data_IF_459467298498
#
_entry.id   IF_459467298498
#
_cell.length_a   1.000
_cell.length_b   1.000
_cell.length_c   1.000
_cell.angle_alpha   90.00
_cell.angle_beta   90.00
_cell.angle_gamma   90.00
#
_symmetry.space_group_name_H-M   'P 1'
#
loop_
_entity.id
_entity.type
_entity.pdbx_description
1 polymer ?
#
# COMPACT_ATOMS: atom_id res chain seq x y z
N UNK A 1 25.53 -17.42 44.77
CA UNK A 1 24.28 -17.60 43.49
C UNK A 1 23.08 -18.43 43.72
N UNK A 2 22.14 -17.80 43.44
CA UNK A 2 20.78 -18.36 43.01
C UNK A 2 20.96 -19.83 42.23
N UNK A 3 20.61 -20.77 43.07
CA UNK A 3 20.59 -21.92 42.51
C UNK A 3 19.26 -23.03 42.78
N UNK A 4 18.72 -23.57 41.66
CA UNK A 4 17.47 -23.99 42.07
C UNK A 4 17.79 -25.52 42.76
N UNK A 5 17.14 -25.78 44.03
CA UNK A 5 17.69 -27.15 44.58
C UNK A 5 17.21 -28.23 43.56
N UNK A 6 17.45 -29.15 44.00
CA UNK A 6 17.39 -30.62 43.47
C UNK A 6 15.38 -31.12 43.48
N UNK A 7 14.80 -30.41 44.16
CA UNK A 7 13.43 -30.29 44.61
C UNK A 7 12.96 -29.25 43.43
N UNK A 8 13.61 -28.45 42.65
CA UNK A 8 12.98 -27.66 41.69
C UNK A 8 12.65 -25.99 41.92
N UNK A 9 13.63 -25.86 43.39
CA UNK A 9 13.07 -24.40 44.62
C UNK A 9 14.27 -23.88 44.33
N UNK A 10 13.89 -22.37 44.57
CA UNK A 10 14.64 -21.45 45.08
C UNK A 10 14.71 -20.97 46.26
N UNK A 11 15.77 -21.14 47.46
CA UNK A 11 15.84 -20.91 49.20
C UNK A 11 16.30 -19.41 49.44
N UNK A 12 15.50 -18.80 49.99
CA UNK A 12 15.86 -17.68 50.81
C UNK A 12 16.26 -17.68 51.88
N UNK A 13 16.73 -17.18 52.66
CA UNK A 13 16.97 -16.60 54.09
C UNK A 13 16.61 -15.70 54.38
N UNK A 14 16.00 -15.00 55.06
CA UNK A 14 15.97 -13.68 55.57
C UNK A 14 16.19 -13.55 57.18
N UNK A 15 17.53 -12.96 57.38
CA UNK A 15 17.56 -12.63 58.87
C UNK A 15 16.93 -11.31 59.36
N UNK A 16 16.19 -11.52 60.54
CA UNK A 16 15.52 -10.41 61.05
C UNK A 16 16.28 -9.66 61.91
N UNK A 17 16.96 -8.39 62.30
CA UNK A 17 17.17 -7.86 63.56
C UNK A 17 16.14 -7.85 65.14
N UNK A 18 16.59 -8.06 65.63
CA UNK A 18 15.47 -8.09 67.20
C UNK A 18 14.66 -6.29 67.09
N UNK A 19 12.95 -7.01 67.80
CA UNK A 19 12.48 -5.38 67.15
C UNK A 19 12.42 -5.61 65.45
N UNK A 20 12.17 -6.04 64.90
CA UNK A 20 11.53 -6.34 63.13
C UNK A 20 10.31 -6.64 63.37
N UNK A 21 9.26 -5.91 63.10
CA UNK A 21 7.88 -6.09 63.58
C UNK A 21 7.52 -7.00 62.64
N UNK A 22 6.14 -7.63 62.60
CA UNK A 22 6.12 -8.92 61.53
C UNK A 22 5.19 -8.08 60.06
N UNK A 23 4.76 -6.89 60.35
CA UNK A 23 4.50 -6.05 59.29
C UNK A 23 5.62 -5.73 58.52
N UNK A 24 6.83 -5.53 58.95
CA UNK A 24 8.25 -5.19 58.10
C UNK A 24 8.54 -6.94 57.38
N UNK A 25 8.46 -7.58 58.51
CA UNK A 25 9.24 -8.97 57.89
C UNK A 25 7.96 -9.36 56.58
N UNK A 26 6.76 -9.63 56.83
CA UNK A 26 5.86 -9.61 55.81
C UNK A 26 5.94 -8.63 54.69
N UNK A 27 5.99 -7.27 54.52
CA UNK A 27 7.07 -6.90 53.21
C UNK A 27 7.73 -6.95 52.69
N UNK A 28 9.01 -7.42 53.52
CA UNK A 28 10.46 -7.79 52.75
C UNK A 28 10.33 -9.32 52.35
N UNK A 29 8.94 -10.34 53.23
CA UNK A 29 9.07 -11.58 52.53
C UNK A 29 8.19 -11.23 50.79
N UNK A 30 7.43 -10.91 50.73
CA UNK A 30 6.27 -10.40 49.98
C UNK A 30 7.40 -9.61 48.90
N UNK A 31 7.97 -8.85 48.86
CA UNK A 31 8.66 -7.93 47.60
C UNK A 31 10.10 -9.34 47.15
N UNK A 32 10.44 -10.30 47.90
CA UNK A 32 11.51 -11.21 47.43
C UNK A 32 10.91 -12.30 46.61
N UNK A 33 9.33 -12.70 47.24
CA UNK A 33 8.33 -13.41 46.12
C UNK A 33 8.28 -12.84 44.84
N UNK A 34 7.96 -11.52 45.04
CA UNK A 34 7.26 -10.79 44.03
C UNK A 34 8.16 -10.46 42.98
N UNK A 35 9.51 -9.99 43.64
CA UNK A 35 10.81 -10.35 42.67
C UNK A 35 11.11 -11.79 42.06
N UNK A 36 11.28 -12.61 42.87
CA UNK A 36 11.49 -13.82 41.55
C UNK A 36 10.38 -14.11 40.54
N UNK A 37 9.14 -13.99 40.91
CA UNK A 37 8.16 -14.45 40.40
C UNK A 37 8.06 -13.84 38.97
N UNK A 38 8.16 -12.24 39.12
CA UNK A 38 8.89 -11.09 37.92
C UNK A 38 9.95 -11.49 37.27
N UNK A 39 10.83 -12.03 37.91
CA UNK A 39 11.77 -12.34 36.96
C UNK A 39 11.94 -13.55 36.48
N UNK A 40 11.16 -14.24 36.61
CA UNK A 40 10.93 -15.99 35.88
C UNK A 40 9.59 -15.38 34.81
N UNK A 41 8.45 -14.82 35.30
CA UNK A 41 7.84 -14.10 34.33
C UNK A 41 8.60 -13.50 33.06
N UNK A 42 9.45 -12.50 33.61
CA UNK A 42 10.16 -11.66 32.32
C UNK A 42 10.91 -12.30 31.45
N UNK A 43 11.44 -13.34 31.91
CA UNK A 43 12.74 -14.84 31.46
C UNK A 43 11.76 -15.58 30.58
N UNK A 44 10.53 -15.64 31.23
CA UNK A 44 9.81 -16.24 29.87
C UNK A 44 9.56 -16.12 28.34
N UNK A 45 9.96 -14.72 28.20
CA UNK A 45 9.95 -14.39 26.80
C UNK A 45 11.60 -14.14 26.06
N UNK A 46 12.49 -14.67 26.65
CA UNK A 46 13.98 -14.88 26.21
C UNK A 46 14.23 -16.25 25.18
N UNK A 47 13.80 -17.11 25.65
CA UNK A 47 13.57 -17.91 24.47
C UNK A 47 13.14 -17.91 23.18
N UNK A 48 11.74 -17.58 23.05
CA UNK A 48 11.28 -16.57 21.97
C UNK A 48 11.54 -15.72 20.92
N UNK A 49 12.11 -15.11 21.81
CA UNK A 49 13.13 -13.97 21.43
C UNK A 49 14.52 -14.14 20.93
N UNK A 50 15.01 -15.33 21.33
CA UNK A 50 16.44 -15.91 20.50
C UNK A 50 15.55 -16.84 19.08
N UNK A 51 14.30 -17.55 19.37
CA UNK A 51 14.08 -18.00 18.12
C UNK A 51 13.70 -17.80 16.85
N UNK A 52 12.94 -15.97 17.17
CA UNK A 52 12.71 -15.00 16.32
C UNK A 52 13.76 -14.61 15.73
N UNK A 53 15.30 -14.04 16.11
CA UNK A 53 15.93 -13.70 15.77
C UNK A 53 16.32 -13.71 14.37
N UNK A 54 16.13 -15.28 14.21
CA UNK A 54 17.03 -15.73 13.12
C UNK A 54 15.85 -15.45 11.80
N UNK A 55 14.42 -16.04 12.25
CA UNK A 55 12.97 -15.62 11.18
C UNK A 55 13.22 -14.29 10.85
N UNK A 56 13.88 -13.18 11.83
CA UNK A 56 13.63 -11.36 11.34
C UNK A 56 14.76 -11.47 10.48
N UNK A 57 16.03 -11.87 10.73
CA UNK A 57 17.02 -11.81 10.11
C UNK A 57 16.86 -12.07 8.60
N UNK A 58 16.26 -13.49 8.10
CA UNK A 58 16.02 -13.78 6.99
C UNK A 58 14.38 -12.90 6.50
N UNK A 59 13.76 -12.68 6.77
CA UNK A 59 12.68 -11.58 6.60
C UNK A 59 13.33 -10.58 6.27
N UNK A 60 13.79 -9.47 7.49
CA UNK A 60 14.98 -8.42 6.57
C UNK A 60 15.72 -8.61 5.23
N UNK A 61 16.66 -9.83 5.02
CA UNK A 61 17.03 -10.08 3.79
C UNK A 61 16.02 -9.97 3.13
N UNK A 62 15.07 -10.80 2.64
CA UNK A 62 13.91 -10.65 1.66
C UNK A 62 13.42 -9.25 1.63
N UNK A 63 13.08 -8.41 2.75
CA UNK A 63 13.19 -7.29 2.51
C UNK A 63 13.80 -6.41 1.29
N UNK A 64 15.58 -6.06 1.95
CA UNK A 64 16.15 -5.64 0.75
C UNK A 64 16.35 -6.27 -0.48
N UNK A 65 16.25 -7.46 -0.70
CA UNK A 65 16.35 -8.13 -2.05
C UNK A 65 14.88 -7.56 -2.68
N UNK A 66 13.78 -7.82 -2.14
CA UNK A 66 12.38 -6.88 -2.78
C UNK A 66 12.84 -5.78 -3.13
N UNK A 67 12.98 -4.79 -2.10
CA UNK A 67 13.29 -2.91 -2.43
C UNK A 67 14.94 -3.40 -3.41
N UNK A 68 15.74 -3.61 -3.61
CA UNK A 68 16.64 -3.72 -4.46
C UNK A 68 16.32 -4.31 -5.92
N UNK A 69 15.22 -5.03 -5.77
CA UNK A 69 14.60 -5.28 -7.38
C UNK A 69 13.97 -4.39 -8.12
N UNK A 70 12.72 -3.19 -6.59
CA UNK A 70 11.88 -2.01 -7.10
C UNK A 70 12.52 -1.03 -7.82
N UNK A 71 14.20 -1.09 -7.63
CA UNK A 71 15.27 0.08 -7.76
C UNK A 71 15.60 -0.23 -9.51
N UNK A 72 15.80 -1.70 -9.83
CA UNK A 72 16.57 -1.81 -11.06
C UNK A 72 15.22 -2.38 -12.13
N UNK A 73 14.17 -2.15 -11.82
CA UNK A 73 13.11 -2.14 -12.54
C UNK A 73 12.95 -3.72 -13.50
N UNK A 74 13.92 -5.14 -13.13
CA UNK A 74 14.23 -6.25 -13.38
C UNK A 74 12.90 -7.08 -13.53
N UNK A 75 11.14 -6.43 -12.39
CA UNK A 75 10.41 -7.79 -12.23
C UNK A 75 9.62 -6.29 -12.23
N UNK A 76 8.21 -6.98 -13.06
CA UNK A 76 6.87 -6.57 -12.93
C UNK A 76 6.83 -6.08 -11.60
N UNK A 77 5.96 -4.88 -11.62
CA UNK A 77 5.36 -3.99 -10.74
C UNK A 77 4.47 -5.10 -9.72
N UNK A 78 3.62 -5.75 -10.02
CA UNK A 78 2.41 -7.00 -9.61
C UNK A 78 3.54 -8.23 -9.15
N UNK A 79 4.69 -8.64 -9.41
CA UNK A 79 5.47 -9.65 -8.51
C UNK A 79 5.63 -9.14 -7.66
N UNK A 80 6.50 -7.93 -7.85
CA UNK A 80 6.93 -7.30 -6.89
C UNK A 80 5.94 -6.75 -5.07
N UNK A 81 4.40 -6.59 -5.75
CA UNK A 81 3.60 -6.04 -4.68
C UNK A 81 3.06 -7.47 -4.22
N UNK A 82 2.42 -8.47 -5.10
CA UNK A 82 2.33 -9.78 -4.30
C UNK A 82 3.88 -10.19 -3.05
N UNK A 83 4.86 -10.12 -3.71
CA UNK A 83 5.95 -10.26 -2.80
C UNK A 83 6.32 -10.02 -1.54
N UNK A 84 6.04 -8.52 -1.48
CA UNK A 84 5.74 -7.28 -0.08
C UNK A 84 3.99 -7.55 0.60
N UNK A 85 3.11 -7.69 -0.12
CA UNK A 85 1.98 -8.35 0.19
C UNK A 85 2.18 -9.70 1.56
N UNK A 86 2.76 -10.61 1.18
CA UNK A 86 2.89 -11.91 1.49
C UNK A 86 3.82 -11.60 2.55
N UNK A 87 5.16 -10.84 2.16
CA UNK A 87 5.70 -10.46 3.31
C UNK A 87 5.10 -9.13 4.59
N UNK A 88 4.57 -8.50 4.19
CA UNK A 88 3.22 -7.86 5.24
C UNK A 88 2.73 -8.57 5.69
N UNK A 89 2.09 -9.46 5.61
CA UNK A 89 1.53 -10.68 5.82
C UNK A 89 2.52 -11.39 7.09
N UNK A 90 2.70 -12.05 6.69
CA UNK A 90 4.21 -12.43 8.29
C UNK A 90 4.78 -12.36 8.74
N UNK A 91 5.30 -10.39 8.80
CA UNK A 91 5.30 -9.62 9.69
C UNK A 91 4.31 -9.03 10.43
N UNK A 92 2.94 -8.85 10.03
CA UNK A 92 1.92 -8.80 10.94
C UNK A 92 1.70 -10.23 11.57
N UNK A 93 1.53 -11.16 11.52
CA UNK A 93 1.24 -12.45 11.75
C UNK A 93 2.52 -12.69 13.12
N UNK A 94 3.69 -12.48 12.67
CA UNK A 94 4.23 -12.56 13.87
C UNK A 94 4.69 -11.82 14.94
N UNK A 95 4.24 -10.44 14.18
CA UNK A 95 3.90 -9.11 15.42
C UNK A 95 2.64 -9.69 16.15
N UNK A 96 1.40 -9.57 15.94
CA UNK A 96 0.51 -10.03 16.68
C UNK A 96 0.67 -11.04 17.96
N UNK A 97 1.56 -12.39 17.24
CA UNK A 97 1.85 -13.42 18.07
C UNK A 97 2.41 -13.04 19.41
N UNK A 98 3.38 -11.65 19.40
CA UNK A 98 4.80 -11.67 20.01
C UNK A 98 4.09 -10.69 20.51
N UNK A 99 3.69 -9.57 20.37
CA UNK A 99 3.99 -7.98 21.12
C UNK A 99 3.42 -8.12 22.02
N UNK A 100 2.20 -8.54 22.88
CA UNK A 100 1.87 -8.73 24.13
C UNK A 100 3.02 -9.46 24.93
N UNK A 101 3.06 -10.54 24.58
CA UNK A 101 4.36 -11.25 25.17
C UNK A 101 5.98 -10.08 25.51
N UNK A 102 6.13 -9.47 24.54
CA UNK A 102 7.46 -8.80 24.96
C UNK A 102 6.84 -7.51 25.66
N UNK A 103 5.78 -7.10 25.77
CA UNK A 103 5.38 -6.38 26.67
C UNK A 103 5.45 -6.22 27.59
N UNK A 104 4.67 -7.46 28.04
CA UNK A 104 4.49 -8.20 29.34
C UNK A 104 6.29 -8.19 29.96
N UNK A 105 6.68 -8.69 29.44
CA UNK A 105 8.38 -9.00 29.96
C UNK A 105 9.00 -7.72 29.99
N UNK A 106 8.62 -6.64 29.38
CA UNK A 106 9.07 -5.53 29.97
C UNK A 106 8.81 -4.80 30.99
N UNK A 107 7.26 -4.95 31.18
CA UNK A 107 6.34 -4.82 32.30
C UNK A 107 7.35 -5.26 33.64
N UNK A 108 7.06 -6.87 33.64
CA UNK A 108 7.69 -7.83 34.84
C UNK A 108 9.29 -7.30 34.82
N UNK A 109 10.12 -6.79 34.22
CA UNK A 109 11.25 -6.71 34.55
C UNK A 109 11.30 -5.04 35.47
N UNK A 110 10.21 -4.08 34.84
CA UNK A 110 9.97 -2.93 35.49
C UNK A 110 9.55 -3.30 37.19
N UNK A 111 8.60 -4.32 36.97
CA UNK A 111 8.19 -4.53 38.86
C UNK A 111 9.80 -5.13 39.46
N UNK A 112 10.52 -5.90 38.82
CA UNK A 112 11.63 -6.68 39.34
C UNK A 112 12.58 -5.71 39.69
N UNK A 113 12.77 -4.30 39.07
CA UNK A 113 13.75 -3.17 39.28
C UNK A 113 12.94 -2.03 40.68
N UNK A 114 11.84 -2.09 40.35
CA UNK A 114 10.87 -1.58 41.83
C UNK A 114 11.22 -2.23 42.81
N UNK A 115 11.15 -3.38 42.78
CA UNK A 115 11.18 -4.27 44.14
C UNK A 115 12.44 -4.08 44.53
N UNK A 116 13.69 -4.10 43.79
CA UNK A 116 15.38 -4.20 43.94
C UNK A 116 15.36 -3.22 44.81
N UNK A 117 14.93 -1.31 44.26
CA UNK A 117 15.36 -0.21 44.96
C UNK A 117 14.48 -0.12 45.77
N UNK A 118 12.93 -0.44 45.88
CA UNK A 118 12.42 -0.59 47.25
C UNK A 118 12.96 -1.55 48.47
N UNK A 119 13.85 -2.35 48.02
CA UNK A 119 14.85 -2.81 49.68
C UNK A 119 15.48 -2.17 50.06
N UNK A 120 15.93 -0.99 49.33
CA UNK A 120 17.11 -0.09 49.77
C UNK A 120 18.02 -1.11 50.41
N UNK A 121 18.86 -1.85 49.34
CA UNK A 121 19.95 -2.47 49.71
C UNK A 121 21.28 -1.89 49.75
N UNK A 122 22.15 -2.29 50.92
CA UNK A 122 23.14 -1.85 51.36
C UNK A 122 24.36 -2.42 50.95
N UNK A 123 25.50 -2.49 50.29
CA UNK A 123 26.73 -3.32 50.11
C UNK A 123 27.14 -4.01 51.58
N UNK A 124 27.28 -5.47 51.51
CA UNK A 124 27.91 -5.99 52.40
C UNK A 124 29.34 -6.43 52.12
N UNK A 125 30.23 -6.44 52.88
CA UNK A 125 31.76 -6.81 52.06
C UNK A 125 32.20 -7.83 52.03
N UNK A 126 32.13 -8.22 50.73
CA UNK A 126 32.56 -9.22 50.06
C UNK A 126 31.10 -10.28 49.17
N UNK A 127 30.18 -9.77 49.72
CA UNK A 127 28.88 -10.25 49.13
C UNK A 127 28.29 -9.12 48.05
N UNK A 128 27.66 -9.62 47.11
CA UNK A 128 26.67 -9.23 45.85
C UNK A 128 25.50 -8.75 46.54
N UNK A 129 25.04 -7.51 46.42
CA UNK A 129 23.65 -7.19 46.56
C UNK A 129 22.85 -7.79 45.45
N UNK A 130 21.38 -7.86 45.88
CA UNK A 130 20.27 -8.78 44.74
C UNK A 130 20.48 -7.99 43.58
N UNK A 131 20.60 -6.44 43.61
CA UNK A 131 20.46 -5.62 42.27
C UNK A 131 21.57 -6.24 41.79
N UNK A 132 22.81 -5.88 41.78
CA UNK A 132 24.00 -6.61 41.34
C UNK A 132 23.55 -7.71 40.78
N UNK A 133 23.43 -8.54 41.51
CA UNK A 133 23.14 -9.93 41.08
C UNK A 133 22.39 -10.18 39.39
N UNK A 134 21.01 -9.40 39.71
CA UNK A 134 19.76 -9.32 38.61
C UNK A 134 20.35 -8.53 37.66
N UNK A 135 21.54 -7.49 37.93
CA UNK A 135 21.75 -6.90 36.67
C UNK A 135 22.54 -7.47 35.86
N UNK A 136 23.62 -8.31 36.18
CA UNK A 136 24.24 -9.41 35.85
C UNK A 136 23.85 -10.38 34.77
N UNK A 137 22.72 -10.79 35.93
CA UNK A 137 22.33 -12.08 34.96
C UNK A 137 20.70 -11.95 34.86
N UNK A 138 19.64 -11.02 34.74
CA UNK A 138 18.65 -10.76 33.68
C UNK A 138 18.69 -9.78 32.91
N UNK A 139 19.83 -8.52 33.15
CA UNK A 139 19.41 -7.43 32.15
C UNK A 139 19.85 -8.45 31.12
N UNK A 140 21.00 -8.67 30.87
CA UNK A 140 21.37 -9.46 29.11
C UNK A 140 19.95 -10.31 28.55
N UNK A 141 19.33 -10.91 29.18
CA UNK A 141 18.20 -11.78 28.58
C UNK A 141 17.31 -10.26 28.35
N UNK A 142 17.00 -9.30 28.93
CA UNK A 142 15.90 -8.08 29.16
C UNK A 142 16.40 -7.24 27.24
N UNK A 143 17.24 -7.43 27.51
CA UNK A 143 18.26 -6.76 26.18
C UNK A 143 18.21 -6.93 24.93
N UNK A 144 18.04 -9.01 24.89
CA UNK A 144 17.48 -9.43 23.48
C UNK A 144 16.26 -9.37 23.45
N UNK A 145 15.36 -9.39 24.60
CA UNK A 145 13.61 -8.91 24.51
C UNK A 145 13.62 -8.06 23.91
N UNK A 146 14.04 -6.88 24.24
CA UNK A 146 13.83 -5.76 23.71
C UNK A 146 14.12 -5.67 22.43
N UNK A 147 15.63 -5.28 22.14
CA UNK A 147 16.42 -5.66 20.76
C UNK A 147 15.49 -6.52 19.68
N UNK A 148 14.94 -7.47 20.18
CA UNK A 148 13.96 -8.35 19.05
C UNK A 148 12.90 -7.58 18.99
N UNK A 149 12.19 -7.02 20.01
CA UNK A 149 10.59 -6.20 20.20
C UNK A 149 10.84 -5.09 19.17
N UNK A 150 12.44 -4.62 19.13
CA UNK A 150 12.69 -2.89 18.35
C UNK A 150 12.60 -3.66 17.18
N UNK A 151 13.79 -4.45 16.49
CA UNK A 151 13.79 -5.15 15.10
C UNK A 151 12.83 -5.58 14.54
N UNK A 152 11.50 -6.25 15.26
CA UNK A 152 10.44 -6.17 14.77
C UNK A 152 9.26 -5.19 14.13
N UNK A 153 9.29 -4.23 15.24
CA UNK A 153 8.74 -2.94 14.60
C UNK A 153 9.18 -2.39 14.04
N UNK A 154 10.83 -1.94 13.71
CA UNK A 154 11.30 -1.48 12.84
C UNK A 154 10.89 -2.10 11.80
N UNK A 155 11.33 -3.27 11.21
CA UNK A 155 10.90 -4.00 10.26
C UNK A 155 9.32 -4.17 9.77
N UNK A 156 8.67 -4.01 10.42
CA UNK A 156 6.82 -3.74 10.03
C UNK A 156 6.39 -2.34 9.76
N UNK A 157 7.25 -1.31 10.04
CA UNK A 157 7.65 0.04 9.91
C UNK A 157 7.90 0.09 8.26
N UNK A 158 9.26 -0.49 7.73
CA UNK A 158 9.65 -0.75 6.73
C UNK A 158 9.51 -1.05 5.52
N UNK A 159 8.76 -2.19 5.72
CA UNK A 159 7.81 -3.30 4.93
C UNK A 159 6.51 -2.66 4.33
N UNK A 160 5.94 -1.70 5.84
CA UNK A 160 4.83 -0.46 5.33
C UNK A 160 4.85 0.29 4.24
N UNK A 161 6.01 1.00 4.39
CA UNK A 161 7.14 1.69 3.54
C UNK A 161 7.19 1.58 2.28
N UNK A 162 7.65 0.30 2.16
CA UNK A 162 8.45 -0.09 1.24
C UNK A 162 6.56 -0.64 -0.13
N UNK A 163 5.80 -1.38 0.53
CA UNK A 163 4.64 -1.30 -0.22
C UNK A 163 3.57 0.11 -0.68
N UNK A 164 3.59 1.02 0.50
CA UNK A 164 3.47 2.71 0.23
C UNK A 164 3.65 2.70 -1.55
N UNK A 165 5.47 2.95 -1.38
CA UNK A 165 5.98 3.23 -2.34
C UNK A 165 5.73 2.44 -3.55
N UNK A 166 5.51 1.69 -3.81
CA UNK A 166 5.17 0.61 -4.66
C UNK A 166 3.58 0.82 -5.19
N UNK A 167 3.06 0.49 -4.16
CA UNK A 167 1.20 0.84 -4.67
C UNK A 167 1.67 2.19 -5.28
N UNK A 168 2.15 3.47 -4.75
CA UNK A 168 2.17 4.95 -5.58
C UNK A 168 3.00 4.71 -6.88
N UNK A 169 3.81 3.93 -7.17
CA UNK A 169 4.54 3.49 -8.01
C UNK A 169 3.48 3.05 -9.19
N UNK A 170 3.02 1.94 -8.90
CA UNK A 170 1.89 1.24 -9.95
C UNK A 170 0.84 2.47 -10.49
N UNK A 171 0.22 3.13 -9.05
CA UNK A 171 -0.48 3.93 -9.45
C UNK A 171 -0.66 4.90 -10.39
N UNK A 172 0.93 6.00 -10.59
CA UNK A 172 1.38 6.64 -11.34
C UNK A 172 1.60 5.81 -13.03
N UNK A 173 1.67 4.70 -12.67
CA UNK A 173 2.41 4.20 -14.25
C UNK A 173 0.44 3.43 -15.35
N UNK A 174 -0.12 3.42 -13.90
CA UNK A 174 -1.52 3.38 -14.53
C UNK A 174 -2.33 4.62 -14.69
N UNK A 175 -2.20 5.76 -14.53
CA UNK A 175 -2.41 7.11 -14.93
C UNK A 175 -1.53 7.57 -15.82
N UNK A 176 -0.43 6.99 -16.36
CA UNK A 176 0.65 7.35 -17.37
C UNK A 176 -0.42 6.74 -18.56
N UNK A 177 -0.36 5.40 -18.41
CA UNK A 177 -1.11 4.68 -19.75
C UNK A 177 -2.71 5.05 -19.87
N UNK A 178 -3.41 5.23 -19.08
CA UNK A 178 -4.74 6.27 -18.95
C UNK A 178 -4.18 7.28 -20.08
N UNK A 179 -3.62 8.13 -19.71
CA UNK A 179 -3.72 9.51 -20.24
C UNK A 179 -3.07 9.04 -21.54
N UNK A 180 -2.24 8.72 -21.76
CA UNK A 180 -1.90 8.11 -23.57
C UNK A 180 -2.86 7.49 -24.02
N UNK A 181 -4.09 6.49 -23.64
CA UNK A 181 -5.16 6.06 -23.97
C UNK A 181 -6.16 7.09 -24.68
N UNK A 182 -6.40 7.96 -23.42
CA UNK A 182 -7.33 9.23 -23.98
C UNK A 182 -6.62 10.18 -25.00
N UNK A 183 -5.46 10.32 -24.88
CA UNK A 183 -4.49 10.83 -26.18
C UNK A 183 -4.76 10.26 -27.64
N UNK A 184 -4.75 8.99 -27.57
CA UNK A 184 -4.93 7.98 -28.78
C UNK A 184 -6.45 7.94 -29.13
N UNK A 185 -7.15 8.32 -28.33
CA UNK A 185 -8.77 8.17 -28.22
C UNK A 185 -9.22 9.27 -29.01
N UNK A 186 -8.36 10.53 -28.31
CA UNK A 186 -8.84 11.73 -28.77
C UNK A 186 -8.39 12.23 -30.18
N UNK A 187 -7.16 11.71 -30.58
CA UNK A 187 -6.54 11.77 -31.90
C UNK A 187 -7.21 10.96 -33.39
N UNK A 188 -7.70 9.79 -32.95
CA UNK A 188 -8.63 8.66 -33.46
C UNK A 188 -10.21 9.48 -33.73
N UNK A 189 -10.42 9.93 -32.75
CA UNK A 189 -11.74 11.24 -32.81
C UNK A 189 -11.72 12.42 -34.39
N UNK A 190 -10.52 12.99 -33.72
CA UNK A 190 -10.69 13.87 -34.66
C UNK A 190 -9.77 13.34 -36.07
N UNK A 191 -9.35 12.61 -36.18
CA UNK A 191 -9.29 11.76 -37.76
C UNK A 191 -10.32 11.47 -37.90
N UNK A 192 -11.11 10.79 -37.49
CA UNK A 192 -12.82 9.96 -37.48
C UNK A 192 -13.44 11.75 -38.30
N UNK A 193 -13.61 12.35 -37.62
CA UNK A 193 -14.04 13.81 -37.82
C UNK A 193 -14.08 14.37 -39.38
N UNK A 194 -12.58 14.65 -39.67
CA UNK A 194 -11.54 15.11 -40.71
C UNK A 194 -12.22 13.90 -41.67
N UNK A 195 -12.10 12.65 -42.04
CA UNK A 195 -12.81 11.64 -42.91
C UNK A 195 -13.93 11.80 -43.05
N UNK A 196 -14.98 12.24 -42.37
CA UNK A 196 -16.65 12.58 -42.16
C UNK A 196 -16.49 13.81 -43.13
N UNK A 197 -15.70 15.08 -42.76
CA UNK A 197 -15.86 16.33 -43.56
C UNK A 197 -15.69 15.99 -45.15
N UNK A 198 -14.48 15.16 -45.32
CA UNK A 198 -13.91 14.87 -46.36
C UNK A 198 -15.12 14.46 -47.08
N UNK A 199 -15.64 13.24 -47.03
CA UNK A 199 -17.02 12.42 -46.95
C UNK A 199 -18.52 13.47 -47.54
N UNK A 200 -18.45 14.27 -46.61
CA UNK A 200 -19.20 15.13 -46.76
C UNK A 200 -18.91 16.13 -47.77
N UNK A 201 -17.85 16.30 -48.51
CA UNK A 201 -17.56 17.30 -49.47
C UNK A 201 -18.19 16.69 -50.65
N UNK A 202 -17.53 15.42 -50.86
CA UNK A 202 -18.18 14.38 -51.69
C UNK A 202 -19.07 13.89 -52.37
N UNK A 203 -19.95 14.19 -50.86
CA UNK A 203 -21.40 13.97 -51.03
C UNK A 203 -22.36 15.04 -51.74
N UNK A 204 -21.47 16.38 -51.66
CA UNK A 204 -22.37 17.44 -52.09
C UNK A 204 -22.34 16.97 -53.34
N UNK A 205 -21.09 16.58 -54.53
CA UNK A 205 -20.79 16.67 -55.96
C UNK A 205 -22.14 15.17 -56.47
N UNK A 206 -22.17 14.17 -55.82
CA UNK A 206 -22.81 13.17 -55.70
C UNK A 206 -24.43 13.49 -55.63
N UNK A 207 -25.04 14.44 -54.16
CA UNK A 207 -26.13 14.87 -54.68
C UNK A 207 -26.68 15.85 -55.68
N UNK A 208 -26.02 16.61 -55.69
CA UNK A 208 -25.98 17.63 -57.22
C UNK A 208 -25.87 17.01 -58.43
N UNK A 209 -25.68 15.89 -58.55
CA UNK A 209 -25.65 15.37 -59.92
C UNK A 209 -27.10 15.15 -60.22
N UNK A 210 -27.31 13.45 -59.09
CA UNK A 210 -28.53 12.96 -59.02
C UNK A 210 -29.41 13.89 -59.07
N UNK A 211 -29.86 15.23 -58.15
CA UNK A 211 -30.87 16.18 -58.76
C UNK A 211 -30.94 16.85 -59.57
N UNK A 212 -30.10 17.24 -60.57
CA UNK A 212 -29.96 18.10 -61.50
C UNK A 212 -30.44 16.78 -62.53
N UNK A 213 -29.77 15.10 -62.72
CA UNK A 213 -30.23 14.29 -63.84
C UNK A 213 -31.96 13.83 -63.01
N UNK A 214 -32.57 14.09 -61.72
CA UNK A 214 -33.92 13.99 -61.42
C UNK A 214 -34.48 15.73 -62.23
N UNK A 215 -34.20 16.82 -62.20
CA UNK A 215 -34.85 17.93 -63.17
C UNK A 215 -35.00 16.97 -64.39
N UNK A 216 -33.51 16.86 -65.24
CA UNK A 216 -33.17 16.31 -66.35
C UNK A 216 -34.58 15.45 -66.83
N UNK A 217 -34.52 14.67 -66.70
CA UNK A 217 -35.96 13.70 -66.66
C UNK A 217 -37.25 14.36 -66.30
N UNK A 218 -37.64 15.09 -65.44
CA UNK A 218 -38.68 15.59 -65.52
C UNK A 218 -39.14 16.49 -66.51
N UNK A 219 -38.09 17.56 -66.86
CA UNK A 219 -38.33 18.14 -67.94
C UNK A 219 -38.27 17.76 -69.14
N UNK A 220 -37.53 16.28 -69.61
CA UNK A 220 -38.27 15.47 -70.61
C UNK A 220 -39.28 14.65 -70.56
N UNK A 221 -40.07 14.26 -69.41
CA UNK A 221 -41.68 13.97 -68.97
C UNK A 221 -42.50 15.11 -69.45
N UNK A 222 -41.93 16.21 -69.13
CA UNK A 222 -42.86 17.41 -69.37
C UNK A 222 -42.77 17.87 -71.27
N UNK A 223 -41.73 17.66 -71.37
CA UNK A 223 -41.76 17.96 -72.89
C UNK A 223 -42.76 16.69 -73.71
N UNK A 224 -42.69 15.38 -73.25
CA UNK A 224 -43.42 14.71 -73.94
C UNK A 224 -44.87 14.34 -73.53
N UNK A 225 -45.65 15.43 -72.35
CA UNK A 225 -46.49 16.03 -72.28
C UNK A 225 -46.93 16.98 -72.86
N UNK A 226 -46.29 17.53 -74.06
CA UNK A 226 -46.54 18.61 -75.09
C UNK A 226 -46.42 20.01 -74.11
N UNK A 227 -45.79 20.42 -73.05
CA UNK A 227 -45.03 21.41 -72.92
C UNK A 227 -43.91 22.06 -73.66
N UNK A 228 -43.57 22.62 -74.35
CA UNK A 228 -42.46 23.16 -75.07
C UNK A 228 -41.33 24.03 -73.96
N UNK A 229 -40.62 22.86 -73.13
CA UNK A 229 -39.40 23.31 -72.41
C UNK A 229 -38.57 22.60 -72.94
N UNK A 230 -37.17 22.84 -73.20
CA UNK A 230 -35.89 22.54 -73.62
C UNK A 230 -35.34 21.66 -72.34
N UNK A 231 -35.25 20.42 -71.86
CA UNK A 231 -34.82 19.91 -70.40
C UNK A 231 -33.42 20.80 -70.41
N UNK A 232 -32.66 20.40 -71.79
CA UNK A 232 -31.16 20.51 -71.62
C UNK A 232 -30.86 22.08 -70.68
N UNK A 233 -31.10 23.23 -71.39
CA UNK A 233 -31.71 24.55 -70.88
C UNK A 233 -31.78 24.92 -69.44
N UNK A 234 -33.07 23.78 -68.93
CA UNK A 234 -33.79 23.54 -67.47
C UNK A 234 -32.79 23.17 -66.54
N UNK A 235 -31.80 21.71 -67.21
CA UNK A 235 -30.81 21.14 -66.10
C UNK A 235 -29.72 22.09 -66.40
N UNK A 236 -28.79 23.13 -67.32
CA UNK A 236 -27.95 23.79 -67.05
C UNK A 236 -28.26 24.98 -66.24
N UNK A 237 -29.25 25.58 -66.25
CA UNK A 237 -29.92 26.38 -65.43
C UNK A 237 -30.32 26.21 -64.16
N UNK A 238 -30.56 24.86 -63.16
CA UNK A 238 -30.73 24.22 -62.19
C UNK A 238 -29.44 23.96 -61.49
N UNK A 239 -28.29 23.59 -62.42
CA UNK A 239 -26.84 23.10 -61.66
C UNK A 239 -26.55 24.06 -60.70
N UNK A 240 -25.92 25.43 -61.26
CA UNK A 240 -25.32 26.31 -60.23
C UNK A 240 -26.70 26.47 -58.83
N UNK A 241 -28.14 26.80 -58.81
CA UNK A 241 -28.93 26.89 -57.98
C UNK A 241 -29.15 25.60 -57.06
N UNK A 242 -28.76 24.46 -57.87
CA UNK A 242 -29.26 22.95 -56.89
C UNK A 242 -27.79 22.87 -56.12
N UNK A 243 -26.26 23.09 -56.57
CA UNK A 243 -24.83 23.26 -56.19
C UNK A 243 -25.38 24.01 -54.93
N UNK A 244 -25.71 25.32 -55.04
CA UNK A 244 -25.69 26.33 -53.92
C UNK A 244 -26.78 26.23 -52.75
N UNK A 245 -28.17 25.58 -53.12
CA UNK A 245 -28.91 25.23 -52.28
C UNK A 245 -28.24 24.14 -51.25
N UNK A 246 -27.38 23.26 -52.18
CA UNK A 246 -27.04 21.97 -51.15
C UNK A 246 -25.96 22.57 -50.00
N UNK A 247 -24.67 23.07 -50.85
CA UNK A 247 -23.85 23.36 -49.90
C UNK A 247 -24.73 24.53 -48.73
N UNK A 248 -25.01 25.47 -48.77
CA UNK A 248 -25.93 25.91 -48.10
C UNK A 248 -26.35 24.92 -46.86
N UNK A 249 -27.20 24.11 -47.40
CA UNK A 249 -28.09 23.29 -46.68
C UNK A 249 -26.87 22.56 -45.47
N UNK A 250 -26.09 21.84 -46.31
CA UNK A 250 -25.02 21.65 -45.38
C UNK A 250 -24.06 22.12 -44.88
N UNK A 251 -23.87 23.32 -45.14
CA UNK A 251 -23.13 24.02 -44.24
C UNK A 251 -24.17 24.72 -42.60
N UNK A 252 -25.23 24.93 -43.10
CA UNK A 252 -26.74 24.99 -42.15
C UNK A 252 -26.47 23.57 -40.91
N UNK A 253 -26.77 22.64 -41.37
CA UNK A 253 -26.72 21.39 -40.35
C UNK A 253 -25.59 21.23 -39.49
N UNK A 254 -24.09 21.45 -40.60
CA UNK A 254 -22.95 21.80 -39.79
C UNK A 254 -22.88 22.97 -38.95
N UNK A 255 -23.64 23.80 -38.89
CA UNK A 255 -23.77 25.08 -37.87
C UNK A 255 -24.50 24.81 -37.16
N UNK A 256 -25.39 24.01 -36.93
CA UNK A 256 -26.50 23.65 -36.07
C UNK A 256 -26.05 22.30 -34.76
N UNK A 257 -25.04 21.42 -35.98
CA UNK A 257 -24.42 20.22 -34.77
C UNK A 257 -23.28 20.99 -34.35
N UNK A 258 -22.72 21.95 -34.33
CA UNK A 258 -21.74 22.70 -33.77
C UNK A 258 -21.79 23.46 -32.42
N UNK A 259 -23.11 23.86 -31.90
CA UNK A 259 -24.11 24.58 -31.17
C UNK A 259 -24.65 23.87 -30.07
N UNK A 260 -24.45 22.47 -30.21
CA UNK A 260 -25.11 21.29 -28.82
C UNK A 260 -23.66 21.04 -28.80
#
# INVERSE_FOLDING_TARGET
NLRIGADGFERILVMAAPGTSENRAGRIAQRLLELETYRMMSLLSLPVAKRLASKLATTEAQLVEITARLETHTVSDEVLLGDLASLAAQVESTTAEHSYRFSAARAYDAIVKERISEMRERPLSGIQTVGEFMQRRLAPAMATVNATSERLAALAQRVSRASALLRTRVEIAAEAQNQQLLEKLTRGQALQLRLQSTVEGLSIAAITYYVVSLCLYLGKALKAAGLNINPEMLAGFSTPLVLLVCWRMIQHIHRSLREL
#
